data_IF_017898836105
#
_entry.id   IF_017898836105
#
_cell.length_a   1.000
_cell.length_b   1.000
_cell.length_c   1.000
_cell.angle_alpha   90.00
_cell.angle_beta   90.00
_cell.angle_gamma   90.00
#
_symmetry.space_group_name_H-M   'P 1'
#
loop_
_entity.id
_entity.type
_entity.pdbx_description
1 polymer ?
#
# COMPACT_ATOMS: atom_id res chain seq x y z
N UNK A 1 15.42 7.96 -5.19
CA UNK A 1 15.40 6.62 -4.37
C UNK A 1 13.99 7.13 -3.47
N UNK A 2 12.92 6.80 -3.89
CA UNK A 2 11.76 7.12 -3.03
C UNK A 2 11.34 6.34 -2.46
N UNK A 3 11.70 5.77 -1.16
CA UNK A 3 11.00 4.96 -0.27
C UNK A 3 9.23 5.58 -0.16
N UNK A 4 8.68 5.16 -0.97
CA UNK A 4 7.11 5.72 -0.69
C UNK A 4 6.33 4.80 0.63
N UNK A 5 7.00 4.90 1.47
CA UNK A 5 6.53 4.37 3.13
C UNK A 5 5.12 5.20 3.39
N UNK A 6 3.89 4.58 3.16
CA UNK A 6 2.77 5.04 3.37
C UNK A 6 2.41 5.67 4.71
N UNK A 7 1.89 6.54 5.47
CA UNK A 7 2.10 7.32 6.67
C UNK A 7 0.35 6.76 6.99
N UNK A 8 0.61 6.20 8.42
CA UNK A 8 -0.88 5.25 8.71
C UNK A 8 -2.02 6.35 8.85
N UNK A 9 -3.27 6.05 8.34
CA UNK A 9 -4.37 6.71 8.19
C UNK A 9 -5.18 7.23 10.19
N UNK A 10 -4.59 6.27 10.52
CA UNK A 10 -5.15 5.89 12.09
C UNK A 10 -4.91 6.65 12.69
N UNK A 11 -3.45 6.82 12.87
CA UNK A 11 -2.60 7.44 13.96
C UNK A 11 -1.39 8.40 13.08
N UNK A 12 -1.49 8.79 12.21
CA UNK A 12 0.10 9.38 11.13
C UNK A 12 0.70 8.71 11.47
N UNK A 13 1.36 7.51 11.83
CA UNK A 13 2.99 7.43 12.17
C UNK A 13 3.42 6.77 11.02
N UNK A 14 4.68 7.21 10.35
CA UNK A 14 5.25 6.78 8.96
C UNK A 14 6.31 5.18 9.61
N UNK A 15 6.30 4.69 10.50
CA UNK A 15 6.19 3.58 11.29
C UNK A 15 5.49 2.31 10.76
N UNK A 16 5.37 2.53 8.85
CA UNK A 16 4.54 0.81 8.41
C UNK A 16 5.12 0.11 7.70
N UNK A 17 5.15 -1.10 7.94
CA UNK A 17 5.84 -2.24 7.29
C UNK A 17 4.95 -2.76 6.27
N UNK A 18 5.58 -3.17 4.97
CA UNK A 18 4.59 -3.98 4.23
C UNK A 18 4.89 -5.43 4.53
N UNK A 19 3.77 -6.15 4.86
CA UNK A 19 3.20 -7.70 5.53
C UNK A 19 3.57 -8.14 4.14
N UNK A 20 3.77 -8.02 2.89
CA UNK A 20 3.70 -8.79 1.90
C UNK A 20 2.69 -9.21 1.35
N UNK A 21 2.90 -8.96 -0.16
CA UNK A 21 1.48 -9.58 -1.15
C UNK A 21 1.57 -11.25 -1.47
N UNK A 22 0.46 -11.73 -0.30
CA UNK A 22 0.06 -13.18 -1.08
C UNK A 22 -0.69 -13.26 -2.40
N UNK A 23 0.27 -14.10 -3.27
CA UNK A 23 -0.45 -14.37 -4.43
C UNK A 23 -0.07 -13.16 -5.71
N UNK A 24 0.00 -14.11 -6.87
CA UNK A 24 0.03 -13.57 -8.13
C UNK A 24 -1.39 -13.08 -8.51
N UNK A 25 -1.96 -12.49 -8.25
CA UNK A 25 -3.32 -12.02 -8.26
C UNK A 25 -3.75 -10.60 -7.44
N UNK A 26 -3.29 -10.51 -6.80
CA UNK A 26 -4.03 -9.43 -5.60
C UNK A 26 -2.81 -7.90 -5.90
N UNK A 27 -4.27 -7.11 -6.77
CA UNK A 27 -3.93 -5.71 -6.79
C UNK A 27 -3.87 -4.90 -5.57
N UNK A 28 -3.50 -5.55 -4.46
CA UNK A 28 -3.50 -4.71 -2.78
C UNK A 28 -2.41 -5.11 -2.25
N UNK A 29 -1.27 -4.24 -1.84
CA UNK A 29 -1.11 -4.32 -0.65
C UNK A 29 -0.92 -3.94 0.43
N UNK A 30 -0.72 -4.78 1.47
CA UNK A 30 -1.19 -4.94 3.03
C UNK A 30 0.46 -4.41 4.03
N UNK A 31 -0.65 -3.42 4.90
CA UNK A 31 0.46 -2.93 5.25
C UNK A 31 0.42 -2.87 7.17
N UNK A 32 1.19 -2.66 7.85
CA UNK A 32 0.90 -2.88 9.06
C UNK A 32 1.89 -1.62 10.13
N UNK A 33 1.02 -0.87 10.75
CA UNK A 33 1.95 -0.32 11.58
C UNK A 33 2.22 -0.42 12.91
N UNK A 34 3.63 -0.32 12.77
CA UNK A 34 4.27 -0.40 14.47
C UNK A 34 4.06 0.32 15.53
N UNK A 35 3.30 1.32 15.42
CA UNK A 35 2.79 2.55 16.43
C UNK A 35 1.83 2.26 17.03
N UNK A 36 0.88 1.77 15.88
CA UNK A 36 -1.02 1.70 16.35
C UNK A 36 -1.05 -0.05 16.22
N UNK A 37 0.00 -0.09 16.16
CA UNK A 37 -0.45 -2.12 15.76
C UNK A 37 -1.39 -1.97 15.05
N UNK A 38 -2.15 -1.91 13.83
CA UNK A 38 -2.96 -1.88 12.93
C UNK A 38 -2.96 -2.00 11.84
N UNK A 39 -3.26 -2.81 10.88
CA UNK A 39 -3.35 -3.41 9.54
C UNK A 39 -4.25 -2.71 8.76
N UNK A 40 -3.61 -1.64 7.69
CA UNK A 40 -4.01 -1.05 6.62
C UNK A 40 -4.01 -1.69 5.40
N UNK A 41 -5.00 -1.37 4.14
CA UNK A 41 -4.93 -2.22 3.02
C UNK A 41 -4.45 -1.32 2.15
N UNK A 42 -3.39 -0.79 0.94
CA UNK A 42 -2.96 0.33 -0.15
C UNK A 42 -3.17 -0.41 -1.45
N UNK A 43 -4.65 -0.19 -1.55
CA UNK A 43 -4.66 -0.18 -3.50
C UNK A 43 -3.75 0.32 -4.07
N UNK A 44 -3.03 -0.47 -5.08
CA UNK A 44 -2.23 0.80 -5.74
C UNK A 44 -3.21 0.89 -7.29
N UNK A 45 -3.82 1.55 -6.96
CA UNK A 45 -4.31 2.25 -8.43
C UNK A 45 -3.07 2.66 -9.54
N UNK A 46 -2.31 1.49 -9.97
CA UNK A 46 -1.55 1.73 -10.78
C UNK A 46 -2.44 2.12 -11.89
N UNK A 47 -2.81 3.28 -12.29
CA UNK A 47 -3.59 4.12 -13.05
C UNK A 47 -2.98 3.96 -14.73
N UNK A 48 -2.58 2.62 -15.26
CA UNK A 48 -2.00 2.52 -16.04
C UNK A 48 -3.52 1.75 -17.17
N UNK A 49 -4.65 2.70 -17.01
CA UNK A 49 -5.66 2.49 -17.88
C UNK A 49 -5.34 3.85 -18.91
N UNK A 50 -4.04 4.16 -19.78
CA UNK A 50 -3.86 4.64 -21.06
C UNK A 50 -3.73 3.37 -21.61
N UNK A 51 -4.53 2.50 -22.51
CA UNK A 51 -4.93 3.47 -23.75
C UNK A 51 -5.83 2.47 -24.18
N UNK A 52 -7.08 2.41 -23.47
CA UNK A 52 -8.27 1.91 -24.78
C UNK A 52 -8.86 3.27 -25.68
N UNK A 53 -7.78 3.06 -26.51
CA UNK A 53 -8.12 4.52 -27.34
C UNK A 53 -7.54 4.34 -28.93
N UNK A 54 -7.45 2.85 -29.26
CA UNK A 54 -8.01 2.71 -31.04
C UNK A 54 -8.33 1.62 -31.99
#
# INVERSE_FOLDING_TARGET
>A
MSAEHPECPFCGSTETERHSQFGSEVSKSQYYCNDCHTVFERIKYDGDVADTGR
#
